data_IF_665582334838
#
_entry.id   IF_665582334838
#
_cell.length_a   1.000
_cell.length_b   1.000
_cell.length_c   1.000
_cell.angle_alpha   90.00
_cell.angle_beta   90.00
_cell.angle_gamma   90.00
#
_symmetry.space_group_name_H-M   'P 1'
#
loop_
_entity.id
_entity.type
_entity.pdbx_description
1 polymer ?
#
# COMPACT_ATOMS: atom_id res chain seq x y z
N UNK A 1 -25.23 4.50 -30.79
CA UNK A 1 -24.40 4.69 -29.64
C UNK A 1 -23.98 4.22 -28.64
N UNK A 2 -25.45 3.48 -28.52
CA UNK A 2 -25.05 2.44 -27.18
C UNK A 2 -24.24 0.96 -27.25
N UNK A 3 -24.26 0.30 -28.99
CA UNK A 3 -23.68 -0.74 -29.32
C UNK A 3 -21.86 -0.49 -29.10
N UNK A 4 -21.62 0.28 -28.82
CA UNK A 4 -20.52 1.48 -28.78
C UNK A 4 -19.24 1.56 -27.05
N UNK A 5 -20.43 1.57 -27.03
CA UNK A 5 -19.94 1.88 -25.18
C UNK A 5 -20.06 0.67 -24.17
N UNK A 6 -20.65 -0.26 -24.87
CA UNK A 6 -20.48 -1.99 -24.47
C UNK A 6 -19.52 -2.38 -24.64
N UNK A 7 -18.90 -2.39 -25.76
CA UNK A 7 -17.97 -2.96 -26.72
C UNK A 7 -16.64 -2.38 -25.66
N UNK A 8 -17.16 -0.99 -25.08
CA UNK A 8 -15.78 -0.68 -24.38
C UNK A 8 -15.85 -0.60 -23.12
N UNK A 9 -16.77 -0.75 -22.36
CA UNK A 9 -16.93 -1.38 -21.05
C UNK A 9 -16.15 -2.97 -21.22
N UNK A 10 -16.65 -3.88 -21.80
CA UNK A 10 -15.95 -5.04 -22.03
C UNK A 10 -14.30 -5.09 -21.73
N UNK A 11 -14.01 -4.11 -22.56
CA UNK A 11 -12.34 -3.66 -22.81
C UNK A 11 -11.75 -3.33 -21.82
N UNK A 12 -12.43 -2.33 -21.09
CA UNK A 12 -12.43 -1.50 -20.02
C UNK A 12 -12.09 -2.35 -18.64
N UNK A 13 -13.08 -3.38 -18.34
CA UNK A 13 -13.27 -4.64 -16.88
C UNK A 13 -12.28 -6.01 -17.50
N UNK A 14 -11.93 -5.44 -18.98
CA UNK A 14 -11.33 -7.16 -19.27
C UNK A 14 -10.91 -8.32 -18.08
N UNK A 15 -9.97 -7.55 -17.32
CA UNK A 15 -8.91 -8.58 -16.59
C UNK A 15 -10.03 -9.20 -14.97
N UNK A 16 -11.65 -8.32 -14.71
CA UNK A 16 -12.32 -8.98 -14.01
C UNK A 16 -12.99 -10.21 -14.10
N UNK A 17 -12.75 -10.70 -15.98
CA UNK A 17 -13.43 -11.79 -15.87
C UNK A 17 -12.54 -13.11 -15.36
N UNK A 18 -11.31 -12.93 -14.47
CA UNK A 18 -10.89 -14.02 -14.31
C UNK A 18 -11.12 -13.43 -12.67
N UNK A 19 -11.53 -14.72 -12.12
CA UNK A 19 -11.95 -15.16 -10.60
C UNK A 19 -11.33 -14.62 -9.24
N UNK A 20 -10.18 -14.65 -9.68
CA UNK A 20 -8.85 -14.33 -8.41
C UNK A 20 -8.42 -13.09 -8.60
N UNK A 21 -8.63 -12.22 -9.99
CA UNK A 21 -8.40 -11.04 -10.00
C UNK A 21 -9.41 -9.82 -9.43
N UNK A 22 -10.64 -10.76 -9.68
CA UNK A 22 -11.93 -9.93 -9.32
C UNK A 22 -12.01 -9.94 -7.87
N UNK A 23 -11.76 -11.25 -7.06
CA UNK A 23 -11.90 -11.10 -5.52
C UNK A 23 -10.83 -10.08 -5.18
N UNK A 24 -9.46 -9.85 -5.83
CA UNK A 24 -8.72 -9.22 -5.69
C UNK A 24 -8.76 -7.44 -5.78
N UNK A 25 -9.17 -7.42 -6.74
CA UNK A 25 -10.21 -6.03 -6.82
C UNK A 25 -11.37 -5.37 -6.10
N UNK A 26 -11.73 -6.10 -5.78
CA UNK A 26 -13.20 -6.15 -4.65
C UNK A 26 -12.52 -5.74 -3.27
N UNK A 27 -11.98 -7.09 -3.21
CA UNK A 27 -11.30 -6.58 -1.39
C UNK A 27 -10.28 -5.36 -1.44
N UNK A 28 -9.21 -5.25 -2.58
CA UNK A 28 -8.44 -4.30 -2.13
C UNK A 28 -9.01 -3.47 -2.57
N UNK A 29 -10.11 -2.89 -3.15
CA UNK A 29 -10.59 -1.41 -3.36
C UNK A 29 -11.03 -1.11 -1.85
N UNK A 30 -12.08 -1.96 -1.14
CA UNK A 30 -12.23 -1.87 0.22
C UNK A 30 -11.37 -1.28 1.03
N UNK A 31 -9.80 -2.33 1.18
CA UNK A 31 -9.29 -1.95 2.23
C UNK A 31 -8.08 -0.52 1.71
N UNK A 32 -8.31 -0.20 0.70
CA UNK A 32 -7.45 0.89 0.22
C UNK A 32 -8.10 1.81 0.84
N UNK A 33 -9.72 2.09 0.13
CA UNK A 33 -10.04 2.92 1.02
C UNK A 33 -10.15 3.62 2.72
N UNK A 34 -10.33 2.46 3.60
CA UNK A 34 -10.27 2.31 4.79
C UNK A 34 -8.66 2.90 4.97
N UNK A 35 -7.55 2.49 4.57
CA UNK A 35 -6.34 2.49 4.71
C UNK A 35 -5.80 4.16 4.72
N UNK A 36 -6.31 4.77 3.30
CA UNK A 36 -6.58 6.01 3.09
C UNK A 36 -7.31 6.94 3.81
N UNK A 37 -8.30 6.49 4.72
CA UNK A 37 -8.94 6.87 5.85
C UNK A 37 -8.41 7.19 6.94
N UNK A 38 -7.47 5.71 7.44
CA UNK A 38 -6.79 6.05 8.36
C UNK A 38 -5.26 6.77 8.72
N UNK A 39 -4.95 7.21 6.84
CA UNK A 39 -3.95 8.14 6.64
C UNK A 39 -4.34 9.62 6.88
N UNK A 40 -5.44 10.06 7.13
CA UNK A 40 -5.97 11.07 7.25
C UNK A 40 -5.93 11.19 8.58
N UNK A 41 -6.62 9.91 9.25
CA UNK A 41 -7.01 10.41 10.78
C UNK A 41 -6.28 10.37 11.78
N UNK A 42 -4.94 9.35 11.50
CA UNK A 42 -3.73 9.47 12.25
C UNK A 42 -3.41 10.76 12.53
N UNK A 43 -2.81 11.54 11.59
CA UNK A 43 -2.20 13.31 11.62
C UNK A 43 -3.13 14.02 12.51
N UNK A 44 -4.90 14.02 11.93
CA UNK A 44 -5.32 14.52 12.60
C UNK A 44 -5.56 13.97 14.10
N UNK A 45 -5.36 12.98 14.71
CA UNK A 45 -5.35 12.87 16.24
C UNK A 45 -3.89 12.94 16.32
N UNK A 46 -2.98 13.01 16.13
CA UNK A 46 -1.11 13.38 16.27
C UNK A 46 -1.63 14.83 17.36
N UNK A 47 -2.37 15.58 15.66
CA UNK A 47 -2.08 17.32 16.14
C UNK A 47 -3.52 17.20 17.35
N UNK A 48 -4.56 16.82 17.28
CA UNK A 48 -5.40 17.50 18.39
C UNK A 48 -4.85 16.75 19.77
N UNK A 49 -4.10 15.92 19.74
CA UNK A 49 -3.52 15.63 21.16
C UNK A 49 -2.54 16.41 21.60
N UNK A 50 -2.06 17.32 20.85
CA UNK A 50 -0.55 17.53 20.99
C UNK A 50 -0.48 19.47 20.76
N UNK A 51 -1.18 19.59 19.71
CA UNK A 51 -1.26 20.94 18.93
C UNK A 51 -0.03 21.44 18.25
N UNK A 52 0.90 20.41 17.90
CA UNK A 52 1.95 20.06 17.30
C UNK A 52 2.43 19.65 16.09
N UNK A 53 2.22 20.73 15.50
CA UNK A 53 2.85 20.86 14.41
C UNK A 53 4.49 19.63 13.57
N UNK A 54 5.30 19.49 14.77
CA UNK A 54 6.44 18.90 14.20
C UNK A 54 6.26 17.57 15.21
N UNK A 55 5.58 17.30 16.06
CA UNK A 55 5.09 16.15 16.47
C UNK A 55 4.29 15.21 15.06
N UNK A 56 3.40 16.27 14.02
CA UNK A 56 2.42 15.41 13.18
C UNK A 56 3.86 15.27 12.22
N UNK A 57 4.71 15.88 11.99
CA UNK A 57 5.65 15.79 11.12
C UNK A 57 6.52 14.36 11.21
N UNK A 58 7.08 14.18 12.91
CA UNK A 58 7.36 12.95 13.05
C UNK A 58 6.77 11.66 12.98
N UNK A 59 5.38 11.67 13.44
CA UNK A 59 4.78 10.48 13.44
C UNK A 59 4.48 10.21 11.64
N UNK A 60 4.68 11.52 10.99
CA UNK A 60 3.91 10.71 9.27
C UNK A 60 5.65 10.13 8.73
N UNK A 61 6.95 10.82 9.13
CA UNK A 61 8.18 10.81 9.02
C UNK A 61 8.42 9.05 9.65
N UNK A 62 7.87 8.50 10.67
CA UNK A 62 8.41 7.30 11.56
C UNK A 62 7.63 6.13 10.23
N UNK A 63 6.43 6.57 9.66
CA UNK A 63 5.35 6.08 8.99
C UNK A 63 5.88 5.79 7.39
N UNK A 64 6.92 6.35 7.03
CA UNK A 64 7.66 6.28 6.02
C UNK A 64 9.31 5.56 6.04
N UNK A 65 9.66 6.15 7.06
CA UNK A 65 11.21 5.69 7.11
C UNK A 65 11.56 4.05 6.77
N UNK A 66 10.60 3.45 7.73
CA UNK A 66 10.92 2.10 6.98
C UNK A 66 10.73 1.59 5.97
N UNK A 67 9.59 2.15 5.44
CA UNK A 67 9.76 1.19 3.91
C UNK A 67 11.20 1.59 2.97
N UNK A 68 11.54 3.12 3.19
CA UNK A 68 12.56 3.52 2.84
C UNK A 68 14.01 2.47 3.12
N UNK A 69 13.73 2.26 4.60
CA UNK A 69 14.91 1.32 4.55
C UNK A 69 14.95 0.19 4.32
N UNK A 70 13.66 -0.44 3.93
CA UNK A 70 13.87 -2.10 3.41
C UNK A 70 13.19 -2.02 2.28
N UNK A 71 12.81 -0.94 1.53
CA UNK A 71 12.93 -0.65 -0.04
C UNK A 71 13.40 -1.48 -0.57
N UNK A 72 15.30 -1.55 -0.73
CA UNK A 72 16.06 -2.44 -1.21
C UNK A 72 15.80 -4.08 -1.26
N UNK A 73 15.65 -4.29 0.13
CA UNK A 73 16.02 -5.76 0.45
C UNK A 73 14.43 -6.31 0.10
N UNK A 74 13.22 -5.39 -0.17
CA UNK A 74 11.99 -6.27 0.17
C UNK A 74 11.60 -7.17 -1.19
N UNK A 75 12.05 -6.11 -2.58
CA UNK A 75 12.24 -7.25 -3.58
C UNK A 75 13.21 -9.01 -3.73
N UNK A 76 13.99 -8.62 -3.22
CA UNK A 76 15.04 -10.00 -3.19
C UNK A 76 13.75 -10.86 -2.17
N UNK A 77 13.83 -10.30 -0.77
CA UNK A 77 12.64 -11.43 0.10
C UNK A 77 11.23 -11.88 -0.80
N UNK A 78 10.53 -10.60 -1.20
CA UNK A 78 9.44 -10.72 -2.05
C UNK A 78 9.38 -12.55 -3.18
N UNK A 79 10.51 -12.06 -3.59
CA UNK A 79 10.73 -13.22 -5.08
C UNK A 79 11.43 -14.19 -4.12
N UNK A 80 11.76 -14.84 -2.89
CA UNK A 80 12.18 -15.91 -2.38
C UNK A 80 10.87 -16.36 -1.43
N UNK A 81 10.25 -15.81 -1.56
CA UNK A 81 9.01 -16.27 -0.12
C UNK A 81 7.91 -16.67 -1.00
N UNK A 82 6.88 -17.10 -0.36
CA UNK A 82 5.67 -17.71 -0.88
C UNK A 82 4.91 -15.72 -0.81
N UNK A 83 4.40 -15.40 -1.93
CA UNK A 83 3.80 -13.77 -2.15
C UNK A 83 2.30 -14.01 -1.49
N UNK A 84 2.00 -15.12 -2.01
CA UNK A 84 0.43 -15.26 -0.60
C UNK A 84 0.47 -14.96 0.27
N UNK A 85 1.52 -16.21 0.84
CA UNK A 85 1.71 -15.83 2.49
C UNK A 85 2.53 -14.83 3.24
N UNK A 86 3.35 -14.17 2.07
CA UNK A 86 4.11 -12.86 2.62
C UNK A 86 3.03 -11.71 2.25
N UNK A 87 1.72 -12.00 1.33
CA UNK A 87 0.59 -10.38 1.20
C UNK A 87 -0.40 -10.98 2.85
N UNK A 88 -0.44 -12.63 3.02
CA UNK A 88 -1.48 -12.68 3.60
C UNK A 88 -1.11 -12.16 5.44
N UNK A 89 0.36 -12.25 5.63
CA UNK A 89 0.78 -11.98 7.01
C UNK A 89 1.03 -10.82 7.28
N UNK A 90 1.01 -9.42 6.12
CA UNK A 90 1.26 -8.70 6.04
C UNK A 90 -0.15 -7.45 6.13
N UNK A 91 -0.97 -8.28 5.82
CA UNK A 91 -2.24 -7.61 5.91
C UNK A 91 -3.20 -7.92 7.14
N UNK A 92 -2.93 -9.58 7.73
CA UNK A 92 -2.84 -9.47 9.03
C UNK A 92 -2.28 -8.47 10.03
N UNK A 93 -0.95 -8.71 10.23
CA UNK A 93 -0.32 -7.32 10.75
C UNK A 93 -1.22 -5.76 10.69
N UNK A 94 -1.52 -5.24 9.89
CA UNK A 94 -1.57 -4.21 9.35
C UNK A 94 -3.04 -4.08 9.71
N UNK A 95 -4.08 -4.66 9.59
CA UNK A 95 -5.19 -5.20 10.48
C UNK A 95 -5.29 -5.27 11.97
N UNK A 96 -4.57 -6.37 12.80
CA UNK A 96 -3.90 -5.34 14.30
C UNK A 96 -3.58 -4.64 14.50
N UNK A 97 -2.73 -3.86 13.91
CA UNK A 97 -2.76 -2.21 14.10
C UNK A 97 -3.94 -0.97 14.00
N UNK A 98 -4.62 -1.63 12.89
CA UNK A 98 -5.38 -0.53 13.04
C UNK A 98 -6.41 -0.85 14.05
N UNK A 99 -6.71 -2.52 14.52
CA UNK A 99 -7.35 -2.82 15.98
C UNK A 99 -6.56 -1.95 16.92
N UNK A 100 -5.55 -2.20 16.75
CA UNK A 100 -4.88 -1.33 17.99
C UNK A 100 -5.19 -0.21 18.16
N UNK A 101 -4.95 0.48 17.23
CA UNK A 101 -5.28 1.75 17.18
C UNK A 101 -6.88 2.31 17.63
N UNK A 102 -7.80 1.36 17.29
CA UNK A 102 -9.10 2.10 17.73
C UNK A 102 -9.16 1.13 18.71
N UNK A 103 -8.89 0.45 19.56
CA UNK A 103 -8.93 0.11 21.21
C UNK A 103 -8.07 0.63 21.92
N UNK A 104 -6.97 1.43 21.48
CA UNK A 104 -6.29 2.87 22.19
C UNK A 104 -6.71 3.84 22.47
N UNK A 105 -7.63 3.99 21.14
CA UNK A 105 -8.19 5.45 21.08
C UNK A 105 -9.57 5.35 22.20
N UNK A 106 -10.38 4.11 22.06
CA UNK A 106 -11.41 4.35 22.59
C UNK A 106 -11.14 3.86 24.31
N UNK A 107 -10.06 3.13 24.53
CA UNK A 107 -9.83 3.11 25.70
C UNK A 107 -9.21 4.19 26.31
N UNK A 108 -9.03 5.27 25.80
CA UNK A 108 -8.25 6.88 26.23
C UNK A 108 -7.00 6.49 26.61
N UNK A 109 -6.27 5.50 26.34
CA UNK A 109 -4.98 5.28 26.50
C UNK A 109 -4.14 5.52 25.04
N UNK A 110 -4.37 5.81 24.48
CA UNK A 110 -3.48 6.38 22.74
C UNK A 110 -2.60 7.44 23.30
N UNK A 111 -1.33 7.24 22.70
CA UNK A 111 -0.24 8.71 23.41
C UNK A 111 0.19 8.58 21.79
N UNK A 112 1.23 9.44 21.72
CA UNK A 112 2.27 10.15 20.39
C UNK A 112 3.02 9.30 20.65
N UNK A 113 3.93 8.62 21.08
CA UNK A 113 4.40 7.62 21.13
C UNK A 113 3.60 6.28 20.54
N UNK A 114 2.83 5.41 21.18
CA UNK A 114 2.15 4.70 20.91
C UNK A 114 1.73 4.26 19.14
N UNK A 115 1.19 6.15 18.78
CA UNK A 115 1.21 6.51 17.40
C UNK A 115 2.30 5.97 16.82
N UNK A 116 3.54 6.86 17.06
CA UNK A 116 4.80 6.85 16.15
C UNK A 116 5.32 4.78 16.20
N UNK A 117 5.29 4.40 17.48
CA UNK A 117 5.40 2.76 16.86
C UNK A 117 4.95 2.14 16.35
N UNK A 118 2.90 1.99 16.10
CA UNK A 118 2.46 1.60 15.48
C UNK A 118 2.72 1.65 13.90
N UNK A 119 2.58 3.16 13.28
CA UNK A 119 3.08 4.08 12.22
C UNK A 119 4.39 3.20 12.02
N UNK A 120 5.64 3.07 12.70
CA UNK A 120 6.86 2.33 12.38
C UNK A 120 6.36 1.06 12.03
N UNK A 121 5.94 0.10 12.46
CA UNK A 121 5.56 -1.02 12.17
C UNK A 121 4.54 -0.98 10.72
N UNK A 122 3.60 0.08 10.83
CA UNK A 122 2.62 -0.06 9.00
C UNK A 122 3.77 0.07 8.17
N UNK A 123 4.68 1.08 8.37
CA UNK A 123 5.84 1.61 7.67
C UNK A 123 6.57 0.16 7.24
N UNK A 124 6.79 -0.89 8.11
CA UNK A 124 7.65 -2.06 7.94
C UNK A 124 6.73 -2.62 7.05
N UNK A 125 5.50 -2.86 7.57
CA UNK A 125 4.81 -4.20 6.87
C UNK A 125 4.28 -3.50 5.60
N UNK A 126 4.41 -2.19 4.82
CA UNK A 126 4.33 -1.29 3.39
C UNK A 126 5.38 -1.61 2.77
N UNK A 127 6.67 -2.02 3.65
CA UNK A 127 7.87 -2.25 2.64
C UNK A 127 7.95 -3.33 1.81
N UNK A 128 7.31 -4.08 2.38
CA UNK A 128 7.22 -6.55 1.70
C UNK A 128 5.46 -6.02 1.17
N UNK A 129 4.53 -5.70 2.11
CA UNK A 129 3.16 -5.68 1.01
C UNK A 129 2.89 -4.82 -0.18
N UNK A 130 3.48 -3.57 -0.75
CA UNK A 130 3.63 -3.01 -1.62
C UNK A 130 3.94 -3.49 -2.75
N UNK A 131 5.42 -4.45 -2.65
CA UNK A 131 6.06 -5.40 -3.61
C UNK A 131 5.10 -6.67 -3.67
N UNK A 132 5.15 -7.49 -2.83
CA UNK A 132 4.55 -8.29 -2.57
C UNK A 132 2.98 -8.44 -3.26
N UNK A 133 2.61 -7.41 -3.65
CA UNK A 133 1.16 -6.94 -3.89
C UNK A 133 1.07 -6.97 -5.67
N UNK A 134 2.41 -6.30 -6.25
CA UNK A 134 2.46 -5.77 -7.62
C UNK A 134 2.92 -7.08 -7.89
N UNK A 135 3.64 -8.46 -7.15
CA UNK A 135 4.27 -9.57 -8.07
C UNK A 135 2.88 -10.45 -8.08
N UNK A 136 2.32 -10.70 -7.43
CA UNK A 136 0.93 -11.18 -7.18
C UNK A 136 0.33 -11.39 -8.51
N UNK A 137 -0.65 -9.79 -8.33
CA UNK A 137 -0.84 -8.94 -9.59
C UNK A 137 -0.88 -10.24 -11.30
N UNK A 138 0.51 -10.30 -11.48
CA UNK A 138 0.56 -11.19 -12.21
C UNK A 138 0.33 -12.60 -12.84
N UNK A 139 0.01 -12.62 -11.07
CA UNK A 139 -0.05 -14.45 -11.44
C UNK A 139 -2.17 -14.50 -10.95
N UNK A 140 -2.72 -13.56 -11.08
CA UNK A 140 -3.92 -13.42 -10.85
C UNK A 140 -4.72 -13.38 -12.67
N UNK A 141 -4.08 -13.00 -13.23
CA UNK A 141 -4.22 -12.97 -14.45
C UNK A 141 -3.99 -13.56 -15.31
N UNK A 142 -4.63 -15.13 -15.86
CA UNK A 142 -4.18 -16.02 -16.82
C UNK A 142 -3.35 -15.74 -18.18
N UNK A 143 -4.50 -14.62 -18.63
CA UNK A 143 -3.90 -14.03 -19.77
C UNK A 143 -2.58 -12.87 -19.96
N UNK A 144 -1.98 -12.76 -20.93
CA UNK A 144 -0.64 -11.90 -20.52
C UNK A 144 -1.42 -10.54 -21.55
N UNK A 145 -2.25 -10.57 -22.22
CA UNK A 145 -2.97 -9.54 -23.09
C UNK A 145 -3.57 -8.54 -22.29
N UNK A 146 -4.39 -9.37 -20.74
CA UNK A 146 -4.73 -8.47 -19.94
C UNK A 146 -4.33 -7.93 -18.56
N UNK A 147 -3.04 -8.32 -18.59
CA UNK A 147 -2.33 -7.86 -17.53
C UNK A 147 -2.05 -6.20 -17.48
N UNK A 148 -2.48 -5.57 -19.15
CA UNK A 148 -1.94 -4.06 -18.61
C UNK A 148 -3.65 -3.73 -18.68
N UNK A 149 -4.54 -4.40 -18.89
CA UNK A 149 -5.32 -3.77 -18.33
C UNK A 149 -5.94 -4.40 -16.98
N UNK A 150 -5.48 -4.79 -16.04
CA UNK A 150 -5.37 -5.24 -14.79
C UNK A 150 -4.35 -4.43 -13.92
N UNK A 151 -2.98 -3.76 -14.19
CA UNK A 151 -2.48 -2.80 -13.76
C UNK A 151 -3.28 -1.48 -14.09
N UNK A 152 -3.48 -1.54 -15.41
CA UNK A 152 -4.74 0.19 -15.31
C UNK A 152 -5.58 -0.15 -13.98
N UNK A 153 -6.40 -0.81 -13.83
CA UNK A 153 -7.45 -1.12 -12.97
C UNK A 153 -7.03 -1.06 -11.88
N UNK A 154 -5.94 -1.25 -11.52
CA UNK A 154 -5.20 -1.30 -10.21
C UNK A 154 -4.72 0.17 -9.85
N UNK A 155 -4.58 0.69 -10.90
CA UNK A 155 -3.93 2.16 -10.63
C UNK A 155 -5.13 2.73 -10.49
N UNK A 156 -6.31 2.69 -11.49
CA UNK A 156 -7.65 3.54 -10.89
C UNK A 156 -8.19 3.22 -10.24
N UNK A 157 -8.28 1.94 -9.38
CA UNK A 157 -8.19 1.38 -7.36
C UNK A 157 -7.68 2.17 -6.76
N UNK A 158 -6.69 2.32 -6.98
CA UNK A 158 -5.04 3.43 -6.27
C UNK A 158 -5.60 4.88 -6.00
N UNK A 159 -6.23 5.12 -7.18
CA UNK A 159 -6.21 6.80 -7.04
C UNK A 159 -7.37 6.97 -6.71
N UNK A 160 -8.71 6.16 -6.89
CA UNK A 160 -10.31 6.57 -6.39
C UNK A 160 -10.09 6.21 -4.81
N UNK A 161 -9.13 5.91 -4.28
CA UNK A 161 -9.05 5.57 -2.94
C UNK A 161 -8.22 6.41 -2.05
N UNK A 162 -7.54 7.21 -3.04
CA UNK A 162 -6.97 7.91 -2.51
C UNK A 162 -7.91 9.42 -2.81
N UNK A 163 -8.78 9.88 -3.41
CA UNK A 163 -9.70 10.58 -3.95
C UNK A 163 -10.79 10.60 -2.92
N UNK A 164 -11.40 9.11 -2.84
CA UNK A 164 -12.66 9.37 -1.57
C UNK A 164 -12.31 8.39 -0.43
N UNK A 165 -11.17 8.18 -0.10
CA UNK A 165 -10.63 7.84 1.37
C UNK A 165 -10.61 9.15 2.36
N UNK A 166 -9.95 10.41 1.84
CA UNK A 166 -10.07 11.39 2.86
C UNK A 166 -11.38 12.15 2.80
N UNK A 167 -11.81 11.74 1.46
CA UNK A 167 -13.53 12.60 2.00
C UNK A 167 -14.26 12.14 2.82
N UNK A 168 -14.07 10.62 3.20
CA UNK A 168 -15.27 9.90 3.90
C UNK A 168 -14.63 9.81 5.16
N UNK A 169 -13.69 10.03 5.36
CA UNK A 169 -12.59 10.39 6.89
C UNK A 169 -13.20 11.64 7.13
N UNK A 170 -13.36 12.82 6.74
CA UNK A 170 -13.56 13.83 7.02
C UNK A 170 -15.08 13.72 7.55
N UNK A 171 -15.66 13.40 6.81
CA UNK A 171 -17.24 13.74 7.14
C UNK A 171 -17.45 12.26 8.52
N UNK A 172 -16.93 11.56 8.69
CA UNK A 172 -17.21 9.92 9.67
C UNK A 172 -16.28 11.05 10.57
N UNK A 173 -15.27 11.52 10.80
CA UNK A 173 -14.07 12.42 11.90
C UNK A 173 -15.17 13.19 12.41
N UNK A 174 -16.09 14.28 11.35
CA UNK A 174 -16.93 15.26 11.83
C UNK A 174 -18.17 14.62 12.67
N UNK A 175 -18.45 13.54 12.11
CA UNK A 175 -20.35 12.83 12.45
C UNK A 175 -19.73 11.90 13.80
N UNK A 176 -19.23 10.83 13.67
CA UNK A 176 -18.81 9.77 14.49
C UNK A 176 -17.63 9.51 14.65
N UNK A 177 -16.70 10.59 14.89
CA UNK A 177 -15.69 10.96 15.30
C UNK A 177 -14.17 10.17 14.70
N UNK A 178 -13.12 9.87 15.70
CA UNK A 178 -12.02 9.62 14.61
C UNK A 178 -12.07 7.95 14.84
N UNK A 179 -12.09 7.32 15.89
CA UNK A 179 -12.53 5.76 16.15
C UNK A 179 -13.19 5.13 15.01
N UNK A 180 -14.28 5.84 14.74
CA UNK A 180 -14.79 4.93 13.74
C UNK A 180 -14.19 4.59 12.13
N UNK A 181 -13.39 5.74 11.94
CA UNK A 181 -12.20 5.38 11.06
C UNK A 181 -11.33 4.38 10.98
N UNK A 182 -10.90 4.14 12.25
CA UNK A 182 -9.62 3.14 12.27
C UNK A 182 -10.48 1.69 12.88
N UNK A 183 -11.24 1.93 13.00
CA UNK A 183 -12.77 0.12 12.94
C UNK A 183 -13.22 0.43 11.90
N UNK A 184 -13.27 1.02 10.84
CA UNK A 184 -13.58 0.75 9.39
C UNK A 184 -12.39 0.36 8.74
N UNK A 185 -11.07 0.73 9.05
CA UNK A 185 -9.79 0.21 8.71
C UNK A 185 -9.71 -1.35 8.65
N UNK A 186 -9.73 -1.43 10.10
CA UNK A 186 -9.59 -3.06 10.36
C UNK A 186 -10.71 -3.89 9.80
N UNK A 187 -12.06 -4.06 10.10
CA UNK A 187 -13.16 -4.39 8.97
C UNK A 187 -12.59 -4.29 7.47
N UNK A 188 -12.23 -3.29 6.94
CA UNK A 188 -11.34 -3.68 5.36
C UNK A 188 -10.59 -4.18 5.05
N UNK A 189 -9.77 -4.49 5.84
CA UNK A 189 -8.48 -5.44 5.85
C UNK A 189 -8.98 -7.05 6.37
N UNK A 190 -10.01 -7.44 6.90
CA UNK A 190 -10.51 -8.74 7.32
C UNK A 190 -11.05 -8.91 5.88
N UNK A 191 -11.89 -8.08 5.13
CA UNK A 191 -12.53 -7.80 4.10
C UNK A 191 -11.53 -8.10 3.10
N UNK A 192 -10.52 -7.85 3.00
CA UNK A 192 -9.59 -8.40 2.05
C UNK A 192 -8.68 -9.59 2.32
N UNK A 193 -8.48 -9.59 3.96
CA UNK A 193 -8.00 -11.45 4.22
C UNK A 193 -8.97 -12.48 3.64
N UNK A 194 -10.43 -12.11 3.75
CA UNK A 194 -11.32 -13.14 2.96
C UNK A 194 -11.04 -13.47 2.03
N UNK A 195 -10.73 -11.84 1.04
CA UNK A 195 -11.01 -12.45 -0.37
C UNK A 195 -9.65 -13.07 -1.16
N UNK A 196 -8.06 -13.00 0.05
CA UNK A 196 -7.56 -13.88 -0.15
C UNK A 196 -7.50 -15.05 -0.03
N UNK A 197 -8.18 -15.89 1.51
CA UNK A 197 -8.86 -16.95 1.65
C UNK A 197 -8.80 -17.69 0.66
N UNK A 198 -10.58 -17.26 -0.03
CA UNK A 198 -11.13 -17.71 -1.39
C UNK A 198 -10.40 -17.75 -2.66
N UNK A 199 -9.22 -17.14 -2.49
CA UNK A 199 -8.84 -17.29 -4.15
C UNK A 199 -8.33 -18.31 -4.13
N UNK A 200 -8.11 -18.89 -5.42
CA UNK A 200 -7.23 -20.22 -5.61
C UNK A 200 -6.07 -20.28 -6.70
N UNK A 201 -4.87 -20.32 -5.77
CA UNK A 201 -3.78 -19.75 -6.61
C UNK A 201 -2.50 -21.11 -6.56
N UNK A 202 -2.89 -21.11 -7.99
CA UNK A 202 -1.55 -21.76 -8.40
C UNK A 202 -0.14 -21.22 -8.47
N UNK A 203 0.66 -20.56 -7.54
CA UNK A 203 1.83 -19.89 -7.29
C UNK A 203 3.01 -21.07 -7.36
N UNK A 204 3.89 -20.96 -8.81
CA UNK A 204 5.30 -21.43 -8.47
C UNK A 204 6.09 -21.65 -7.06
N UNK A 205 6.81 -22.89 -6.55
CA UNK A 205 7.39 -22.75 -5.06
C UNK A 205 8.32 -21.81 -5.34
N UNK A 206 8.19 -21.07 -4.18
CA UNK A 206 10.04 -20.20 -4.01
C UNK A 206 10.62 -20.53 -4.36
N UNK A 207 11.62 -20.03 -5.53
CA UNK A 207 13.04 -20.40 -5.70
C UNK A 207 13.90 -20.29 -4.22
N UNK A 208 14.22 -21.58 -3.86
CA UNK A 208 15.54 -21.77 -2.68
C UNK A 208 16.74 -21.16 -3.49
N UNK A 209 16.83 -20.07 -3.35
CA UNK A 209 18.76 -19.46 -3.69
C UNK A 209 19.05 -19.46 -2.81
N UNK A 210 20.13 -20.31 -2.64
CA UNK A 210 21.49 -20.74 -1.36
C UNK A 210 22.26 -19.21 -1.09
N UNK A 211 21.99 -18.04 -1.75
CA UNK A 211 23.03 -17.05 -1.69
C UNK A 211 22.04 -16.19 -0.89
N UNK A 212 23.48 -15.08 -0.06
CA UNK A 212 22.79 -14.29 1.03
C UNK A 212 22.25 -13.31 0.55
N UNK A 213 21.12 -12.79 0.89
CA UNK A 213 20.24 -11.35 0.64
C UNK A 213 21.60 -10.20 0.08
N UNK A 214 22.70 -10.02 0.96
CA UNK A 214 23.24 -9.20 0.95
C UNK A 214 24.36 -9.14 -0.10
N UNK A 215 24.59 -10.24 -1.12
CA UNK A 215 25.48 -10.77 -2.02
C UNK A 215 24.46 -10.40 -3.05
N UNK A 216 23.16 -10.98 -3.07
CA UNK A 216 22.99 -10.09 -4.72
C UNK A 216 22.39 -8.96 -4.67
N UNK A 217 22.46 -7.93 -3.48
CA UNK A 217 22.03 -6.52 -3.29
C UNK A 217 23.05 -5.87 -3.47
N UNK A 218 24.40 -6.49 -3.70
CA UNK A 218 25.74 -5.72 -4.02
C UNK A 218 26.27 -6.47 -5.59
N UNK A 219 25.38 -7.47 -6.18
CA UNK A 219 25.78 -7.64 -7.45
C UNK A 219 24.45 -6.94 -8.03
N UNK A 220 23.41 -6.45 -7.74
CA UNK A 220 22.34 -5.94 -8.54
C UNK A 220 22.60 -4.03 -8.45
N UNK A 221 23.65 -3.86 -7.33
CA UNK A 221 24.16 -2.60 -7.19
C UNK A 221 25.27 -2.32 -8.21
N UNK A 222 26.10 -3.60 -8.84
CA UNK A 222 27.27 -3.69 -9.70
C UNK A 222 27.12 -3.67 -10.97
N UNK A 223 25.68 -4.63 -10.78
CA UNK A 223 25.01 -4.26 -12.50
C UNK A 223 24.10 -2.95 -12.67
N UNK A 224 23.76 -2.31 -12.30
CA UNK A 224 22.84 -0.75 -12.46
C UNK A 224 24.48 0.02 -12.31
N UNK A 225 25.64 0.03 -11.75
CA UNK A 225 26.93 0.64 -12.09
C UNK A 225 27.69 0.26 -13.75
N UNK A 226 27.55 -0.93 -13.73
CA UNK A 226 27.86 -1.74 -14.98
C UNK A 226 27.16 -1.34 -16.41
N UNK A 227 26.31 -1.23 -15.80
CA UNK A 227 24.93 -0.33 -16.88
C UNK A 227 24.55 1.17 -16.94
N UNK A 228 25.33 2.01 -18.17
CA UNK A 228 25.17 3.14 -18.11
C UNK A 228 23.62 3.73 -17.88
N UNK A 229 23.13 3.00 -19.17
CA UNK A 229 21.54 3.12 -19.17
C UNK A 229 20.86 3.46 -17.84
N UNK A 230 20.94 2.36 -17.02
CA UNK A 230 19.87 2.14 -16.08
C UNK A 230 20.58 2.55 -14.83
N UNK A 231 21.62 3.16 -14.68
CA UNK A 231 22.13 4.24 -13.76
C UNK A 231 21.50 5.96 -14.20
N UNK A 232 21.69 6.22 -15.14
CA UNK A 232 21.09 7.84 -15.47
C UNK A 232 19.44 7.25 -15.12
N UNK A 233 19.09 6.89 -15.57
CA UNK A 233 17.43 6.62 -15.37
C UNK A 233 16.98 6.17 -13.85
N UNK A 234 17.80 5.67 -12.80
CA UNK A 234 17.72 5.59 -11.49
C UNK A 234 18.30 6.51 -10.77
N UNK A 235 19.48 7.74 -11.77
CA UNK A 235 19.36 9.19 -11.34
C UNK A 235 18.96 9.95 -11.36
N UNK A 236 17.96 9.88 -12.05
CA UNK A 236 16.90 10.82 -12.64
C UNK A 236 16.15 10.75 -11.93
N UNK A 237 15.77 9.48 -11.70
CA UNK A 237 14.43 8.99 -10.80
C UNK A 237 14.01 9.56 -9.55
N UNK A 238 15.17 9.45 -9.15
CA UNK A 238 16.59 9.89 -7.77
C UNK A 238 16.37 11.32 -7.42
N UNK A 239 16.58 12.04 -8.84
CA UNK A 239 16.53 13.84 -8.69
C UNK A 239 15.15 14.08 -8.52
N UNK A 240 14.92 13.50 -9.74
CA UNK A 240 12.78 13.69 -10.19
C UNK A 240 11.98 13.70 -8.88
N UNK A 241 12.45 12.83 -7.80
CA UNK A 241 11.70 12.25 -7.18
C UNK A 241 12.23 13.44 -5.70
N UNK A 242 13.20 13.22 -5.60
CA UNK A 242 14.04 14.38 -4.49
C UNK A 242 13.36 15.57 -4.94
N UNK A 243 13.64 16.60 -6.09
CA UNK A 243 13.21 17.59 -5.87
C UNK A 243 11.37 18.08 -6.38
N UNK A 244 10.61 16.73 -7.32
CA UNK A 244 9.13 17.27 -7.55
C UNK A 244 8.59 16.72 -6.49
N UNK A 245 8.51 15.95 -5.83
CA UNK A 245 7.16 15.45 -4.87
C UNK A 245 7.29 16.45 -3.62
N UNK A 246 8.15 17.06 -2.87
CA UNK A 246 8.38 18.08 -2.22
C UNK A 246 7.54 19.23 -2.67
N UNK A 247 7.84 19.62 -3.65
CA UNK A 247 6.47 20.58 -4.64
C UNK A 247 4.95 20.59 -4.43
N UNK A 248 5.15 19.73 -4.89
CA UNK A 248 3.58 18.97 -4.92
C UNK A 248 2.96 19.09 -3.17
N UNK A 249 3.66 18.64 -2.24
CA UNK A 249 3.35 18.84 -0.62
C UNK A 249 3.49 20.55 -0.35
N UNK A 250 4.89 20.99 -0.92
CA UNK A 250 5.10 22.71 -0.42
C UNK A 250 3.75 23.75 -1.45
N UNK A 251 3.02 23.13 -2.42
CA UNK A 251 2.27 24.00 -2.56
C UNK A 251 1.14 24.79 -2.01
N UNK A 252 0.31 23.67 -1.23
CA UNK A 252 -0.45 24.58 -0.44
C UNK A 252 -0.27 25.41 0.57
N UNK A 253 1.29 25.69 0.75
CA UNK A 253 1.79 26.79 1.78
C UNK A 253 1.97 28.23 0.89
N UNK A 254 2.01 27.55 -0.47
CA UNK A 254 2.99 28.49 -1.31
C UNK A 254 1.28 29.49 -2.29
N UNK A 255 0.10 28.65 -1.82
CA UNK A 255 -1.14 29.46 -2.45
C UNK A 255 -1.79 30.01 -1.84
#
# INVERSE_FOLDING_TARGET
MKKRLDLRISTTFRSLKYYNFRLYFIGQSISLIGTWMQRVTVPWVVYRLTGSSLLLGVSGFASQLPTFLFAPFAGTVVDRVNRYKLLFITQSIAMAQALALYSLYVTHHISVPLIIFLNTILGTVNAFDMPARQSLLVYLVEGKEDLNNAIALNSSMVNLARLVGPSIAGIIISTKGEATCFLINAISYLFVIVCLILMKLNLPEPKRTSQHIIEDLKEGISYIRQNSTLSHVIVLLAIVSLIGMPYTVLLPVYA
#
